data_IF_828819560928
#
_entry.id   IF_828819560928
#
_cell.length_a   1.000
_cell.length_b   1.000
_cell.length_c   1.000
_cell.angle_alpha   90.00
_cell.angle_beta   90.00
_cell.angle_gamma   90.00
#
_symmetry.space_group_name_H-M   'P 1'
#
loop_
_entity.id
_entity.type
_entity.pdbx_description
1 polymer ?
#
# COMPACT_ATOMS: atom_id res chain seq x y z
N UNK A 1 57.73 -18.55 -23.12
CA UNK A 1 56.96 -19.10 -23.48
C UNK A 1 55.99 -19.72 -22.48
N UNK A 2 54.86 -19.52 -22.63
CA UNK A 2 53.75 -19.81 -23.37
C UNK A 2 53.20 -20.97 -23.34
N UNK A 3 52.23 -21.02 -23.69
CA UNK A 3 51.39 -23.07 -23.63
C UNK A 3 51.26 -23.72 -22.49
N UNK A 4 50.38 -23.08 -21.32
CA UNK A 4 49.24 -24.07 -21.19
C UNK A 4 47.85 -23.78 -21.09
N UNK A 5 47.57 -23.31 -21.88
CA UNK A 5 46.12 -22.61 -22.12
C UNK A 5 45.28 -23.32 -23.28
N UNK A 6 44.69 -24.43 -23.05
CA UNK A 6 43.80 -25.24 -24.17
C UNK A 6 43.21 -26.14 -23.41
N UNK A 7 42.38 -26.90 -23.29
CA UNK A 7 41.37 -28.18 -22.72
C UNK A 7 41.34 -27.21 -20.98
N UNK A 8 40.46 -27.20 -20.71
CA UNK A 8 38.82 -27.57 -20.35
C UNK A 8 38.17 -26.59 -20.18
N UNK A 9 36.84 -26.46 -22.02
CA UNK A 9 35.91 -25.29 -21.43
C UNK A 9 34.67 -26.10 -21.97
N UNK A 10 34.50 -27.43 -21.68
CA UNK A 10 33.46 -28.23 -21.89
C UNK A 10 32.49 -28.74 -20.68
N UNK A 11 32.18 -28.70 -19.39
CA UNK A 11 30.79 -29.03 -18.47
C UNK A 11 31.00 -27.93 -17.88
N UNK A 12 29.87 -26.58 -18.26
CA UNK A 12 29.15 -25.57 -17.71
C UNK A 12 27.63 -25.29 -18.80
N UNK A 13 27.16 -26.08 -19.41
CA UNK A 13 26.31 -26.06 -20.33
C UNK A 13 25.50 -27.15 -20.63
N UNK A 14 24.54 -27.33 -19.44
CA UNK A 14 23.35 -28.62 -19.02
C UNK A 14 22.27 -28.43 -18.01
N UNK A 15 22.46 -27.15 -17.45
CA UNK A 15 21.28 -26.92 -16.19
C UNK A 15 20.35 -25.71 -15.96
N UNK A 16 19.95 -24.93 -17.28
CA UNK A 16 19.56 -23.87 -17.12
C UNK A 16 18.40 -24.17 -17.86
N UNK A 17 16.91 -24.68 -17.84
CA UNK A 17 15.76 -24.84 -18.78
C UNK A 17 14.23 -25.42 -17.69
N UNK A 18 14.31 -24.32 -16.65
CA UNK A 18 12.89 -24.42 -16.27
C UNK A 18 12.93 -22.91 -15.84
N UNK A 19 12.62 -21.96 -17.18
CA UNK A 19 11.82 -21.05 -17.36
C UNK A 19 10.38 -21.11 -17.06
N UNK A 20 9.97 -20.52 -15.92
CA UNK A 20 8.53 -20.03 -16.13
C UNK A 20 8.12 -19.49 -17.17
N UNK A 21 6.99 -20.11 -18.06
CA UNK A 21 6.50 -19.62 -19.12
C UNK A 21 5.60 -18.22 -18.16
N UNK A 22 5.69 -17.04 -18.62
CA UNK A 22 5.03 -15.86 -18.73
C UNK A 22 4.33 -15.20 -19.37
N UNK A 23 3.25 -15.50 -19.47
CA UNK A 23 2.63 -15.14 -20.95
C UNK A 23 2.98 -13.09 -21.10
N UNK A 24 3.68 -12.59 -22.12
CA UNK A 24 4.00 -11.17 -22.28
C UNK A 24 2.91 -11.08 -22.87
N UNK A 25 1.90 -9.75 -22.34
CA UNK A 25 0.98 -9.00 -22.34
C UNK A 25 1.73 -8.19 -23.27
N UNK A 26 1.61 -7.81 -23.95
CA UNK A 26 2.42 -6.75 -24.84
C UNK A 26 1.53 -5.73 -24.55
N UNK A 27 1.59 -4.73 -23.47
CA UNK A 27 0.96 -3.96 -23.45
C UNK A 27 1.98 -2.93 -22.85
N UNK A 28 2.20 -1.89 -23.38
CA UNK A 28 3.03 -0.54 -22.48
C UNK A 28 1.78 -0.43 -21.50
N UNK A 29 2.28 -0.35 -20.03
CA UNK A 29 1.00 0.67 -18.92
C UNK A 29 1.31 1.64 -19.25
N UNK A 30 0.50 2.32 -20.20
CA UNK A 30 0.42 3.82 -20.39
C UNK A 30 0.08 4.32 -18.94
N UNK A 31 0.76 4.56 -18.33
CA UNK A 31 0.10 5.18 -17.17
C UNK A 31 -0.45 6.81 -16.74
N UNK A 32 -0.71 7.24 -17.85
CA UNK A 32 -0.76 8.51 -18.61
C UNK A 32 -1.94 8.68 -19.01
N UNK A 33 -2.16 8.02 -19.88
CA UNK A 33 -3.25 7.92 -21.10
C UNK A 33 -4.78 7.77 -20.09
N UNK A 34 -5.12 6.90 -19.32
CA UNK A 34 -6.19 5.73 -18.84
C UNK A 34 -7.02 6.50 -17.80
N UNK A 35 -5.69 7.66 -17.13
CA UNK A 35 -6.42 7.96 -16.11
C UNK A 35 -7.07 9.66 -16.29
N UNK A 36 -8.63 9.16 -16.64
CA UNK A 36 -9.16 11.23 -17.01
C UNK A 36 -8.74 12.14 -15.87
N UNK A 37 -8.09 12.95 -16.50
CA UNK A 37 -7.71 14.09 -15.64
C UNK A 37 -8.57 14.52 -15.22
N UNK A 38 -8.25 14.58 -13.38
CA UNK A 38 -9.55 15.26 -13.01
C UNK A 38 -10.49 16.12 -12.90
N UNK A 39 -11.53 15.47 -13.83
CA UNK A 39 -12.98 16.79 -13.54
C UNK A 39 -13.34 16.72 -12.75
N UNK A 40 -13.25 18.15 -12.58
CA UNK A 40 -13.94 19.16 -11.63
C UNK A 40 -15.68 18.99 -11.63
N UNK A 41 -15.93 17.99 -12.08
CA UNK A 41 -17.23 18.04 -12.61
C UNK A 41 -17.73 16.39 -11.59
N UNK A 42 -17.64 16.61 -10.09
CA UNK A 42 -18.32 15.78 -8.98
C UNK A 42 -18.15 14.02 -9.12
N UNK A 43 -17.46 14.10 -9.84
CA UNK A 43 -16.20 12.67 -9.48
C UNK A 43 -15.40 12.55 -8.48
N UNK A 44 -16.15 11.60 -7.23
CA UNK A 44 -15.56 11.60 -6.37
C UNK A 44 -14.59 10.66 -6.63
N UNK A 45 -12.78 10.97 -6.86
CA UNK A 45 -11.90 9.88 -7.14
C UNK A 45 -11.53 9.23 -5.30
N UNK A 46 -12.07 8.05 -5.05
CA UNK A 46 -11.77 7.73 -4.35
C UNK A 46 -10.02 7.43 -3.62
N UNK A 47 -10.05 7.87 -2.29
CA UNK A 47 -9.00 8.28 -2.60
C UNK A 47 -8.13 9.82 -2.25
N UNK A 48 -8.95 10.60 -2.81
CA UNK A 48 -8.46 11.31 -3.16
C UNK A 48 -8.49 12.29 -1.11
N UNK A 49 -7.33 12.88 -1.13
CA UNK A 49 -7.07 13.91 -0.06
C UNK A 49 -7.62 15.23 -0.47
N UNK A 50 -8.99 15.46 -0.49
CA UNK A 50 -8.48 17.39 -0.30
C UNK A 50 -8.24 17.69 0.88
N UNK A 51 -7.92 19.07 0.78
CA UNK A 51 -7.14 19.86 1.43
C UNK A 51 -7.54 19.80 3.38
N UNK A 52 -9.21 18.83 3.27
CA UNK A 52 -9.83 18.59 4.49
C UNK A 52 -10.16 17.48 5.01
N UNK A 53 -9.66 16.57 4.06
CA UNK A 53 -9.25 15.04 4.56
C UNK A 53 -9.50 14.00 3.51
N UNK A 54 -10.25 12.87 4.04
CA UNK A 54 -10.38 11.29 3.02
C UNK A 54 -11.62 11.80 2.72
N UNK A 55 -12.10 11.22 1.36
CA UNK A 55 -13.55 11.63 0.85
C UNK A 55 -13.97 9.88 0.56
N UNK A 56 -15.13 9.63 0.91
CA UNK A 56 -15.67 8.38 0.57
C UNK A 56 -16.35 8.20 -0.50
N UNK A 57 -15.78 7.21 -1.26
CA UNK A 57 -16.27 6.90 -2.77
C UNK A 57 -17.73 6.72 -2.80
N UNK A 58 -19.04 6.74 -4.17
CA UNK A 58 -20.07 6.57 -3.97
C UNK A 58 -20.37 4.85 -3.61
N UNK A 59 -19.04 3.76 -4.13
CA UNK A 59 -19.10 2.65 -3.84
C UNK A 59 -18.77 2.43 -2.29
N UNK A 60 -18.10 3.16 -1.49
CA UNK A 60 -17.73 2.92 0.07
C UNK A 60 -19.12 3.20 0.92
N UNK A 61 -19.63 4.67 0.16
CA UNK A 61 -21.09 4.98 0.57
C UNK A 61 -21.89 3.78 1.14
N UNK A 62 -22.02 2.80 -0.21
CA UNK A 62 -23.00 2.27 0.26
C UNK A 62 -22.73 0.31 0.66
N UNK A 63 -21.65 0.61 1.15
CA UNK A 63 -20.94 -0.85 2.08
C UNK A 63 -21.64 -0.84 3.23
N UNK A 64 -21.97 -2.26 3.59
CA UNK A 64 -22.61 -2.79 4.94
C UNK A 64 -21.78 -2.70 6.07
N UNK A 65 -22.46 -2.26 7.71
CA UNK A 65 -21.39 -2.24 8.26
C UNK A 65 -20.26 -3.50 8.38
N UNK A 66 -20.47 -4.82 7.96
CA UNK A 66 -19.83 -5.58 8.29
C UNK A 66 -18.56 -5.87 7.51
N UNK A 67 -18.92 -4.88 5.99
CA UNK A 67 -17.92 -4.89 5.04
C UNK A 67 -17.04 -3.88 5.57
N UNK A 68 -17.20 -2.82 5.67
CA UNK A 68 -16.85 -1.35 6.38
C UNK A 68 -15.75 -1.62 7.62
N UNK A 69 -16.80 -2.45 8.59
CA UNK A 69 -16.10 -2.99 9.76
C UNK A 69 -14.52 -4.23 9.77
N UNK A 70 -14.60 -4.71 8.66
CA UNK A 70 -13.79 -6.07 7.93
C UNK A 70 -12.63 -5.13 7.35
N UNK A 71 -13.04 -3.96 6.47
CA UNK A 71 -11.98 -3.35 6.16
C UNK A 71 -11.01 -2.38 6.61
N UNK A 72 -11.85 -1.92 7.83
CA UNK A 72 -11.14 -1.21 8.87
C UNK A 72 -10.08 -2.13 9.54
N UNK A 73 -10.63 -3.42 9.93
CA UNK A 73 -9.85 -3.85 10.81
C UNK A 73 -8.57 -4.59 9.86
N UNK A 74 -8.21 -4.47 8.69
CA UNK A 74 -7.35 -5.05 8.01
C UNK A 74 -6.54 -4.02 7.92
N UNK A 75 -6.86 -2.71 7.53
CA UNK A 75 -6.20 -1.28 7.40
C UNK A 75 -5.70 -1.03 8.61
N UNK A 76 -6.31 -1.24 9.66
CA UNK A 76 -5.61 -0.89 11.00
C UNK A 76 -4.48 -2.06 11.01
N UNK A 77 -4.62 -3.21 10.94
CA UNK A 77 -3.09 -3.79 11.01
C UNK A 77 -1.98 -3.60 10.14
N UNK A 78 -2.47 -3.04 8.89
CA UNK A 78 -1.58 -2.58 8.19
C UNK A 78 -0.55 -1.86 8.16
N UNK A 79 -1.01 -0.53 8.98
CA UNK A 79 -0.63 0.78 9.67
C UNK A 79 0.20 0.66 10.80
N UNK A 80 -0.96 -0.33 11.68
CA UNK A 80 -0.30 -0.09 13.13
C UNK A 80 1.70 -0.71 13.24
N UNK A 81 2.16 -0.29 13.98
CA UNK A 81 3.61 -0.60 14.01
C UNK A 81 4.40 0.58 12.95
N UNK A 82 3.46 1.41 12.53
CA UNK A 82 4.44 2.22 11.75
C UNK A 82 5.47 2.75 12.18
N UNK A 83 5.51 3.19 13.28
CA UNK A 83 6.57 3.75 14.09
C UNK A 83 7.67 2.89 14.14
N UNK A 84 7.70 1.74 14.59
CA UNK A 84 8.25 0.99 14.92
C UNK A 84 8.89 0.36 13.30
N UNK A 85 8.31 0.41 12.38
CA UNK A 85 8.78 -0.05 11.05
C UNK A 85 9.41 0.92 10.43
N UNK A 86 8.89 2.18 10.32
CA UNK A 86 9.67 3.66 10.06
C UNK A 86 11.37 4.30 10.46
N UNK A 87 11.55 3.57 11.54
CA UNK A 87 13.15 3.36 11.89
C UNK A 87 13.91 2.27 11.09
N UNK A 88 13.57 1.22 11.15
CA UNK A 88 14.16 0.36 10.32
C UNK A 88 14.11 0.60 9.00
N UNK A 89 13.16 0.94 8.27
CA UNK A 89 12.96 1.52 6.93
C UNK A 89 13.72 2.32 6.28
N UNK A 90 14.00 3.20 7.55
CA UNK A 90 14.60 4.77 7.08
C UNK A 90 16.38 4.10 7.16
N UNK A 91 16.82 3.36 7.97
CA UNK A 91 18.10 2.72 7.79
C UNK A 91 18.48 2.08 6.56
N UNK A 92 17.60 1.82 6.04
CA UNK A 92 17.68 0.62 4.83
C UNK A 92 17.61 1.64 3.76
N UNK A 93 16.48 2.50 3.56
CA UNK A 93 16.10 3.60 2.72
C UNK A 93 17.71 4.42 2.64
N UNK A 94 18.48 4.28 3.44
CA UNK A 94 19.72 5.73 3.64
C UNK A 94 20.84 4.84 2.54
N UNK A 95 20.67 3.48 2.25
CA UNK A 95 21.89 2.45 1.65
C UNK A 95 21.32 2.87 0.11
N UNK A 96 19.83 2.43 -0.27
CA UNK A 96 18.94 2.30 -1.31
C UNK A 96 19.21 3.39 -2.20
N UNK A 97 18.96 4.97 -1.19
CA UNK A 97 19.31 6.36 -2.05
C UNK A 97 20.17 6.75 -2.74
N UNK A 98 21.38 5.95 -2.40
CA UNK A 98 22.64 5.62 -3.05
C UNK A 98 22.65 5.35 -4.95
N UNK A 99 21.84 4.44 -4.70
CA UNK A 99 21.38 3.18 -6.23
C UNK A 99 20.43 3.83 -6.78
N UNK A 100 19.51 4.63 -6.59
CA UNK A 100 18.31 4.96 -7.35
C UNK A 100 18.69 5.61 -8.79
N UNK A 101 19.15 5.16 -9.98
CA UNK A 101 19.09 5.68 -11.40
C UNK A 101 17.86 6.88 -11.05
N UNK A 102 18.35 8.25 -11.95
CA UNK A 102 17.81 9.29 -12.18
C UNK A 102 16.72 9.75 -13.41
N UNK A 103 16.06 8.62 -13.37
CA UNK A 103 15.07 8.24 -14.94
C UNK A 103 13.79 7.41 -14.03
N UNK A 104 12.77 7.27 -13.83
CA UNK A 104 11.50 6.78 -14.09
C UNK A 104 11.10 5.78 -12.83
N UNK A 105 11.61 5.76 -11.80
CA UNK A 105 11.45 4.83 -10.49
C UNK A 105 10.20 5.56 -9.87
N UNK A 106 9.45 4.63 -9.63
CA UNK A 106 7.63 5.02 -8.99
C UNK A 106 8.07 6.04 -7.76
N UNK A 107 7.14 6.57 -7.32
CA UNK A 107 7.26 7.31 -5.86
C UNK A 107 7.05 6.38 -4.67
N UNK A 108 6.44 4.88 -4.90
CA UNK A 108 6.06 4.36 -3.42
C UNK A 108 6.91 4.25 -2.74
N UNK A 109 7.09 4.44 -1.57
CA UNK A 109 8.38 4.44 -0.21
C UNK A 109 9.59 5.58 -0.08
N UNK A 110 9.14 7.08 -0.91
CA UNK A 110 9.62 7.73 -1.11
C UNK A 110 9.25 8.73 -0.03
N UNK A 111 7.80 8.92 -0.05
CA UNK A 111 6.77 9.61 1.44
C UNK A 111 6.06 8.62 2.31
N UNK A 112 6.81 7.90 3.28
CA UNK A 112 6.00 7.28 4.12
C UNK A 112 5.00 7.49 4.98
N UNK A 113 5.65 9.00 5.35
CA UNK A 113 4.83 9.14 6.31
C UNK A 113 3.43 10.14 5.97
N UNK A 114 3.70 10.76 4.56
CA UNK A 114 2.10 11.25 4.13
C UNK A 114 1.24 9.68 3.85
N UNK A 115 2.02 8.75 3.50
CA UNK A 115 1.16 7.64 3.27
C UNK A 115 0.54 7.35 4.76
N UNK A 116 1.09 7.15 5.60
CA UNK A 116 0.55 6.99 7.08
C UNK A 116 -0.80 7.67 7.16
N UNK A 117 -0.24 9.30 6.74
CA UNK A 117 -1.38 10.11 7.56
C UNK A 117 -2.66 10.30 6.51
N UNK A 118 -2.33 9.58 4.93
CA UNK A 118 -3.70 9.21 4.04
C UNK A 118 -4.66 7.99 4.94
N UNK A 119 -3.73 7.32 5.11
CA UNK A 119 -4.41 5.62 5.44
C UNK A 119 -5.26 6.13 6.72
N UNK A 120 -4.63 6.93 7.71
CA UNK A 120 -5.34 7.24 8.77
C UNK A 120 -6.51 8.04 8.15
N UNK A 121 -6.19 9.10 7.32
CA UNK A 121 -7.65 10.21 7.43
C UNK A 121 -8.37 9.31 6.69
N UNK A 122 -8.23 7.99 5.56
CA UNK A 122 -9.59 7.41 5.26
C UNK A 122 -10.07 6.61 6.49
N UNK A 123 -9.04 5.68 7.44
CA UNK A 123 -9.85 5.12 8.94
C UNK A 123 -10.64 5.73 9.29
N UNK A 124 -10.50 7.53 9.83
CA UNK A 124 -11.50 8.41 10.26
C UNK A 124 -12.32 8.62 9.61
N UNK A 125 -12.33 8.78 8.22
CA UNK A 125 -13.81 8.71 7.40
C UNK A 125 -14.36 7.84 7.19
N UNK A 126 -13.57 6.15 6.93
CA UNK A 126 -14.62 5.09 7.59
C UNK A 126 -15.38 5.27 9.18
N UNK A 127 -14.92 5.35 10.49
CA UNK A 127 -15.24 5.38 11.55
C UNK A 127 -16.73 6.44 11.26
N UNK A 128 -16.47 7.80 11.11
CA UNK A 128 -17.52 8.77 10.83
C UNK A 128 -18.67 7.93 10.02
N UNK A 129 -18.39 6.82 9.11
CA UNK A 129 -19.58 6.33 7.90
C UNK A 129 -20.05 5.22 8.71
N UNK A 130 -19.34 4.63 10.05
CA UNK A 130 -19.99 3.60 10.96
C UNK A 130 -20.50 4.48 12.08
N UNK A 131 -20.31 5.55 12.37
CA UNK A 131 -20.90 6.50 13.35
C UNK A 131 -22.54 6.62 12.79
N UNK A 132 -22.52 6.76 11.35
CA UNK A 132 -23.28 7.26 11.28
C UNK A 132 -24.91 6.61 10.41
N UNK A 133 -23.82 5.13 10.18
CA UNK A 133 -24.93 3.91 9.89
C UNK A 133 -25.27 3.07 10.87
N UNK A 134 -25.10 4.17 12.12
CA UNK A 134 -25.52 3.81 13.75
C UNK A 134 -24.82 1.95 13.85
N UNK A 135 -23.63 1.76 13.48
CA UNK A 135 -22.56 0.73 13.64
C UNK A 135 -21.67 1.06 14.92
N UNK A 136 -21.13 -0.16 15.66
CA UNK A 136 -19.82 -0.28 16.13
C UNK A 136 -18.87 0.46 15.20
N UNK A 137 -18.01 1.29 16.30
CA UNK A 137 -16.66 2.35 15.97
C UNK A 137 -15.28 1.49 16.56
N UNK A 138 -14.40 2.54 15.86
CA UNK A 138 -12.98 1.87 16.67
C UNK A 138 -12.64 2.78 17.23
N UNK A 139 -11.98 2.78 18.03
CA UNK A 139 -10.93 3.63 18.96
C UNK A 139 -9.81 3.34 18.53
N UNK A 140 -9.53 4.51 17.56
CA UNK A 140 -8.25 4.58 16.27
C UNK A 140 -7.07 4.90 16.95
N UNK A 141 -7.29 5.59 18.15
CA UNK A 141 -5.96 5.85 18.63
C UNK A 141 -5.57 4.78 19.36
N UNK A 142 -6.20 3.82 20.16
CA UNK A 142 -5.46 2.97 21.00
C UNK A 142 -5.45 1.85 19.95
N UNK A 143 -6.22 1.30 18.92
CA UNK A 143 -5.97 0.38 17.94
C UNK A 143 -4.59 0.25 16.77
N UNK A 144 -4.39 1.70 17.24
CA UNK A 144 -3.50 2.26 16.53
C UNK A 144 -2.00 2.43 17.06
N UNK A 145 -2.05 2.12 18.67
CA UNK A 145 -1.41 2.69 19.81
C UNK A 145 -0.63 0.85 20.21
N UNK A 146 -1.60 -0.03 20.14
CA UNK A 146 -1.26 -1.65 20.43
C UNK A 146 -0.08 -1.84 19.45
N UNK A 147 0.51 -2.66 19.99
CA UNK A 147 1.43 -3.35 19.32
C UNK A 147 1.36 -5.10 19.35
N UNK A 148 0.17 -5.08 19.84
CA UNK A 148 0.08 -6.84 19.60
C UNK A 148 -0.75 -7.35 18.11
N UNK A 149 -0.61 -8.44 17.26
CA UNK A 149 -0.86 -8.95 16.48
C UNK A 149 -2.08 -9.52 16.51
N UNK A 150 -2.96 -8.33 17.71
CA UNK A 150 -4.13 -9.25 18.06
C UNK A 150 -5.70 -8.54 17.03
N UNK A 151 -6.21 -8.83 16.42
CA UNK A 151 -7.55 -8.35 15.35
C UNK A 151 -8.24 -7.24 16.26
N UNK A 152 -8.36 -5.99 15.86
CA UNK A 152 -8.79 -4.58 16.49
C UNK A 152 -10.57 -5.10 16.40
N UNK A 153 -10.70 -4.70 17.53
CA UNK A 153 -11.92 -5.05 17.98
C UNK A 153 -13.04 -3.60 17.73
N UNK A 154 -13.92 -3.41 17.49
CA UNK A 154 -14.85 -2.37 17.65
C UNK A 154 -15.51 -1.77 18.72
N UNK A 155 -15.83 -0.99 19.36
CA UNK A 155 -16.46 -0.76 20.63
C UNK A 155 -17.93 -0.89 20.48
N UNK A 156 -18.29 -1.79 21.42
CA UNK A 156 -19.90 -1.95 21.38
C UNK A 156 -20.59 -0.31 21.31
N UNK A 157 -21.21 -0.08 20.89
CA UNK A 157 -22.35 1.13 21.19
C UNK A 157 -23.17 0.71 22.27
N UNK A 158 -22.64 1.51 23.69
CA UNK A 158 -23.35 1.27 24.71
C UNK A 158 -25.00 2.13 24.22
N UNK A 159 -26.33 1.50 24.31
CA UNK A 159 -27.36 1.47 24.04
C UNK A 159 -27.66 3.26 25.31
#
# INVERSE_FOLDING_TARGET
MVQRRALICAALAGATLCGCASSQVDTKPNLVGDIPPPTDNGGVVTGALPGSGYQLSAEELGYDCKKLSGTMQIRILQIRGYDTNRKASAAARGMQTFATPIWGGTKEGVDPDGQYQRDRAMLEAYNRQLAAKQCPTFDLARELATTEDTTPTPVPRTK
#
